data_IF_285592431473
#
_entry.id   IF_285592431473
#
_cell.length_a   1.000
_cell.length_b   1.000
_cell.length_c   1.000
_cell.angle_alpha   90.00
_cell.angle_beta   90.00
_cell.angle_gamma   90.00
#
_symmetry.space_group_name_H-M   'P 1'
#
loop_
_entity.id
_entity.type
_entity.pdbx_description
1 polymer ?
#
# COMPACT_ATOMS: atom_id res chain seq x y z
N UNK A 1 -18.53 7.61 -1.28
CA UNK A 1 -18.13 6.33 -0.63
C UNK A 1 -16.46 6.59 -0.63
N UNK A 2 -15.16 6.07 -0.40
CA UNK A 2 -14.31 5.73 -0.20
C UNK A 2 -13.96 5.10 -1.96
N UNK A 3 -12.91 5.77 -2.28
CA UNK A 3 -12.43 5.37 -3.99
C UNK A 3 -11.93 3.79 -3.92
N UNK A 4 -10.88 3.88 -2.56
CA UNK A 4 -9.94 2.83 -2.74
C UNK A 4 -10.18 2.60 -1.22
N UNK A 5 -10.23 1.30 -1.02
CA UNK A 5 -9.77 0.29 0.33
C UNK A 5 -8.14 -0.15 0.01
N UNK A 6 -7.62 -0.04 1.29
CA UNK A 6 -6.39 -0.31 1.14
C UNK A 6 -6.04 -0.84 2.59
N UNK A 7 -5.28 -2.35 2.39
CA UNK A 7 -4.55 -3.35 3.07
C UNK A 7 -2.87 -3.30 3.71
N UNK A 8 -2.88 -2.91 4.51
CA UNK A 8 -1.17 -2.79 4.88
C UNK A 8 -0.72 -4.09 5.63
N UNK A 9 0.31 -5.12 4.94
CA UNK A 9 1.30 -5.63 6.04
C UNK A 9 2.76 -5.33 5.96
N UNK A 10 2.91 -5.27 7.61
CA UNK A 10 4.27 -4.39 7.73
C UNK A 10 4.89 -5.48 8.41
N UNK A 11 5.94 -5.86 7.84
CA UNK A 11 7.56 -6.69 8.76
C UNK A 11 8.57 -6.04 8.72
N UNK A 12 9.33 -6.54 8.97
CA UNK A 12 10.98 -5.72 9.29
C UNK A 12 11.51 -5.61 7.91
N UNK A 13 11.26 -6.25 7.16
CA UNK A 13 11.68 -6.66 5.47
C UNK A 13 11.01 -5.61 4.33
N UNK A 14 9.90 -6.07 4.41
CA UNK A 14 8.48 -5.52 3.43
C UNK A 14 7.48 -5.02 3.86
N UNK A 15 6.91 -4.16 3.54
CA UNK A 15 5.31 -4.31 3.47
C UNK A 15 4.69 -4.27 2.34
N UNK A 16 3.41 -5.20 2.34
CA UNK A 16 2.80 -5.69 1.31
C UNK A 16 1.63 -4.89 1.39
N UNK A 17 0.71 -4.77 -0.07
CA UNK A 17 -0.05 -3.78 -0.07
C UNK A 17 -1.21 -4.26 -0.78
N UNK A 18 -2.58 -4.22 -0.38
CA UNK A 18 -3.17 -4.77 -1.05
C UNK A 18 -4.34 -3.51 -1.32
N UNK A 19 -4.07 -3.48 -3.21
CA UNK A 19 -5.31 -1.95 -2.96
C UNK A 19 -6.92 -2.33 -4.08
N UNK A 20 -7.72 -2.19 -3.24
CA UNK A 20 -9.15 -2.67 -3.98
C UNK A 20 -9.69 -0.95 -4.20
N UNK A 21 -10.26 -1.23 -5.46
CA UNK A 21 -10.76 -0.11 -5.98
C UNK A 21 -12.23 -0.17 -5.95
N UNK A 22 -12.68 0.32 -5.33
CA UNK A 22 -14.29 0.13 -5.20
C UNK A 22 -15.77 0.13 -6.36
N UNK A 23 -14.98 1.10 -6.97
CA UNK A 23 -15.76 1.60 -8.21
C UNK A 23 -15.55 0.84 -9.52
N UNK A 24 -14.44 0.26 -9.90
CA UNK A 24 -13.87 -1.09 -10.44
C UNK A 24 -13.91 -2.22 -10.61
N UNK A 25 -13.68 -2.29 -8.95
CA UNK A 25 -13.60 -3.87 -8.50
C UNK A 25 -12.08 -4.40 -8.81
N UNK A 26 -11.14 -3.02 -9.40
CA UNK A 26 -9.75 -3.87 -9.46
C UNK A 26 -9.41 -4.28 -8.08
N UNK A 27 -8.31 -4.99 -8.13
CA UNK A 27 -7.17 -5.01 -7.17
C UNK A 27 -6.31 -4.89 -7.24
N UNK A 28 -5.24 -4.35 -6.96
CA UNK A 28 -3.67 -4.10 -7.49
C UNK A 28 -2.66 -4.77 -6.13
N UNK A 29 -1.17 -4.99 -6.32
CA UNK A 29 -0.68 -5.47 -5.26
C UNK A 29 0.51 -4.85 -5.63
N UNK A 30 1.22 -4.52 -4.18
CA UNK A 30 2.81 -4.04 -4.05
C UNK A 30 3.41 -4.40 -3.25
N UNK A 31 4.44 -4.08 -2.96
CA UNK A 31 5.36 -4.57 -2.05
C UNK A 31 6.41 -3.73 -1.83
N UNK A 32 7.18 -2.74 -0.98
CA UNK A 32 8.01 -1.39 -0.88
C UNK A 32 8.39 -2.37 0.31
N UNK A 33 9.76 -1.87 0.20
CA UNK A 33 11.13 -2.11 0.92
C UNK A 33 10.39 -1.47 2.66
N UNK A 34 10.28 -2.10 3.61
CA UNK A 34 10.16 -1.53 5.17
C UNK A 34 11.53 -0.82 5.84
N UNK A 35 10.77 0.24 6.53
CA UNK A 35 11.95 1.16 7.31
C UNK A 35 11.51 1.14 8.49
N UNK A 36 12.53 0.01 9.00
CA UNK A 36 12.08 -0.36 10.76
C UNK A 36 12.84 0.81 11.70
N UNK A 37 13.08 1.60 11.47
CA UNK A 37 12.90 2.75 12.68
C UNK A 37 12.05 3.65 12.05
N UNK A 38 11.34 3.70 10.66
CA UNK A 38 10.13 4.63 10.40
C UNK A 38 8.76 3.56 9.69
N UNK A 39 8.51 3.09 10.35
CA UNK A 39 7.48 1.97 9.52
C UNK A 39 6.04 3.03 8.29
N UNK A 40 6.09 4.32 9.11
CA UNK A 40 5.25 4.89 8.57
C UNK A 40 5.09 5.25 6.91
N UNK A 41 6.90 5.68 6.97
CA UNK A 41 7.26 5.86 6.11
C UNK A 41 7.19 4.84 4.88
N UNK A 42 7.21 3.14 4.44
CA UNK A 42 7.16 2.30 4.24
C UNK A 42 5.43 2.34 3.99
N UNK A 43 4.64 2.72 4.77
CA UNK A 43 2.93 3.03 4.28
C UNK A 43 2.60 4.49 3.07
N UNK A 44 3.47 5.19 3.76
CA UNK A 44 3.38 6.56 2.76
C UNK A 44 4.19 6.38 1.37
N UNK A 45 5.20 5.66 1.34
CA UNK A 45 5.94 5.45 -0.13
C UNK A 45 5.26 3.94 -0.99
N UNK A 46 4.39 3.43 -0.03
CA UNK A 46 3.54 2.39 -1.08
C UNK A 46 2.05 3.05 -0.85
N UNK A 47 1.26 4.08 -0.68
CA UNK A 47 0.15 4.76 -1.20
C UNK A 47 0.56 5.51 -2.22
N UNK A 48 1.77 6.38 -1.99
CA UNK A 48 2.76 6.63 -3.41
C UNK A 48 3.01 5.68 -4.58
N UNK A 49 2.97 4.75 -4.56
CA UNK A 49 2.79 3.86 -5.75
C UNK A 49 1.71 3.35 -6.26
N UNK A 50 0.45 3.55 -5.72
CA UNK A 50 -0.89 3.57 -5.62
C UNK A 50 -1.26 4.66 -6.87
N UNK A 51 -0.74 5.80 -6.31
CA UNK A 51 -1.39 7.06 -6.93
C UNK A 51 -0.63 7.19 -8.55
N UNK A 52 0.97 7.05 -8.27
CA UNK A 52 1.77 6.96 -10.14
C UNK A 52 1.15 5.79 -10.33
N UNK A 53 0.23 4.91 -10.80
CA UNK A 53 -0.45 4.39 -11.42
C UNK A 53 -1.60 4.61 -12.25
#
# INVERSE_FOLDING_TARGET
MAKYRVTVDTDGTCSDFVFFNEETGEISITKVSSTPKEPFQAVLNGVQELLDQ
#
